data_IF_330073262852
#
_entry.id   IF_330073262852
#
_cell.length_a   1.000
_cell.length_b   1.000
_cell.length_c   1.000
_cell.angle_alpha   90.00
_cell.angle_beta   90.00
_cell.angle_gamma   90.00
#
_symmetry.space_group_name_H-M   'P 1'
#
loop_
_entity.id
_entity.type
_entity.pdbx_description
1 polymer ?
#
# COMPACT_ATOMS: atom_id res chain seq x y z
N UNK A 1 -1.71 0.23 -14.30
CA UNK A 1 -2.90 0.98 -14.02
C UNK A 1 -4.35 0.92 -14.94
N UNK A 2 -4.12 1.19 -16.01
CA UNK A 2 -5.09 1.14 -17.05
C UNK A 2 -5.94 -0.43 -16.96
N UNK A 3 -4.82 -1.79 -17.09
CA UNK A 3 -5.30 -2.96 -16.85
C UNK A 3 -6.00 -3.51 -15.91
N UNK A 4 -5.35 -3.05 -14.09
CA UNK A 4 -5.75 -3.46 -13.26
C UNK A 4 -7.34 -3.00 -12.73
N UNK A 5 -7.78 -1.64 -13.41
CA UNK A 5 -8.81 -0.97 -13.04
C UNK A 5 -9.74 -1.15 -14.13
N UNK A 6 -9.34 -1.75 -15.24
CA UNK A 6 -10.57 -2.46 -16.31
C UNK A 6 -10.69 -3.64 -15.95
N UNK A 7 -9.82 -4.58 -15.20
CA UNK A 7 -10.19 -5.88 -14.47
C UNK A 7 -10.79 -5.85 -13.07
N UNK A 8 -10.82 -4.85 -12.31
CA UNK A 8 -10.96 -4.95 -10.85
C UNK A 8 -12.71 -4.34 -11.52
N UNK A 9 -12.74 -3.32 -12.33
CA UNK A 9 -14.41 -2.63 -12.79
C UNK A 9 -15.14 -4.25 -13.13
N UNK A 10 -14.82 -5.26 -13.84
CA UNK A 10 -15.47 -6.11 -14.15
C UNK A 10 -15.89 -7.15 -13.40
N UNK A 11 -15.20 -7.14 -12.04
CA UNK A 11 -15.21 -8.31 -11.39
C UNK A 11 -16.07 -8.41 -9.65
N UNK A 12 -15.77 -6.24 -9.44
CA UNK A 12 -16.80 -6.27 -8.37
C UNK A 12 -16.30 -6.52 -6.98
N UNK A 13 -14.83 -7.26 -6.84
CA UNK A 13 -13.99 -7.83 -5.92
C UNK A 13 -12.65 -6.45 -5.49
N UNK A 14 -13.23 -5.49 -4.94
CA UNK A 14 -12.29 -4.23 -5.42
C UNK A 14 -11.43 -4.08 -4.14
N UNK A 15 -11.57 -4.82 -2.99
CA UNK A 15 -10.93 -5.17 -1.59
C UNK A 15 -10.30 -6.48 -1.59
N UNK A 16 -10.03 -7.33 -3.13
CA UNK A 16 -9.59 -8.14 -3.37
C UNK A 16 -8.08 -7.81 -4.04
N UNK A 17 -8.23 -7.10 -4.89
CA UNK A 17 -7.94 -6.18 -5.87
C UNK A 17 -6.78 -5.31 -5.09
N UNK A 18 -7.24 -4.58 -4.03
CA UNK A 18 -6.36 -3.63 -2.92
C UNK A 18 -5.42 -4.72 -2.12
N UNK A 19 -6.18 -5.73 -1.33
CA UNK A 19 -5.26 -6.38 -0.89
C UNK A 19 -4.05 -7.29 -1.69
N UNK A 20 -4.48 -7.68 -2.98
CA UNK A 20 -2.95 -8.24 -3.51
C UNK A 20 -2.23 -7.24 -3.77
N UNK A 21 -2.34 -5.84 -4.30
CA UNK A 21 -1.47 -4.61 -4.74
C UNK A 21 -0.74 -4.84 -3.90
N UNK A 22 -1.57 -4.43 -2.28
CA UNK A 22 -0.66 -4.30 -0.89
C UNK A 22 0.40 -5.46 -0.55
N UNK A 23 0.31 -6.46 -1.16
CA UNK A 23 1.23 -7.76 -1.25
C UNK A 23 1.77 -8.08 -2.16
N UNK A 24 1.91 -7.61 -3.54
CA UNK A 24 2.48 -7.34 -4.38
C UNK A 24 3.75 -6.03 -4.04
N UNK A 25 3.40 -4.88 -3.48
CA UNK A 25 4.46 -3.78 -2.73
C UNK A 25 5.01 -4.27 -1.73
N UNK A 26 4.75 -5.57 -0.65
CA UNK A 26 5.62 -6.04 0.08
C UNK A 26 6.54 -7.20 0.08
N UNK A 27 5.96 -7.97 -1.37
CA UNK A 27 7.15 -8.69 -2.05
C UNK A 27 7.82 -7.98 -2.39
N UNK A 28 7.91 -6.71 -3.48
CA UNK A 28 8.73 -6.10 -4.04
C UNK A 28 10.09 -5.57 -2.97
N UNK A 29 9.41 -5.15 -1.58
CA UNK A 29 10.68 -4.01 -0.62
C UNK A 29 11.03 -5.91 -0.03
N UNK A 30 10.35 -6.94 0.40
CA UNK A 30 10.93 -8.18 1.04
C UNK A 30 12.18 -8.60 0.21
N UNK A 31 11.70 -8.70 -0.97
CA UNK A 31 13.09 -9.10 -2.51
C UNK A 31 14.17 -8.34 -2.15
N UNK A 32 14.06 -6.70 -1.94
CA UNK A 32 14.54 -5.26 -1.77
C UNK A 32 15.49 -5.93 -0.26
N UNK A 33 14.83 -6.24 0.79
CA UNK A 33 15.26 -6.43 2.10
C UNK A 33 16.52 -7.29 2.22
N UNK A 34 16.37 -8.75 1.19
CA UNK A 34 17.01 -9.91 1.75
C UNK A 34 18.39 -9.87 0.31
N UNK A 35 17.87 -8.92 -0.68
CA UNK A 35 19.32 -8.59 -1.86
C UNK A 35 20.50 -7.88 -1.36
N UNK A 36 21.38 -8.21 -1.85
CA UNK A 36 22.95 -8.03 -1.59
C UNK A 36 23.30 -7.55 -3.32
N UNK A 37 22.77 -7.65 -4.03
CA UNK A 37 23.04 -7.60 -5.85
C UNK A 37 22.24 -6.66 -5.89
N UNK A 38 22.53 -5.09 -6.15
CA UNK A 38 22.12 -4.32 -7.04
C UNK A 38 20.88 -4.56 -7.99
N UNK A 39 21.13 -5.38 -8.91
CA UNK A 39 20.30 -6.07 -9.84
C UNK A 39 18.79 -6.31 -8.96
N UNK A 40 18.81 -7.36 -7.73
CA UNK A 40 17.92 -7.49 -7.46
C UNK A 40 16.84 -6.47 -6.37
N UNK A 41 17.85 -6.08 -5.96
CA UNK A 41 17.20 -4.04 -5.22
C UNK A 41 16.00 -3.83 -6.60
N UNK A 42 16.75 -3.41 -7.58
CA UNK A 42 16.03 -3.10 -8.40
C UNK A 42 14.89 -3.68 -9.10
N UNK A 43 14.96 -4.85 -8.93
CA UNK A 43 13.82 -5.74 -9.66
C UNK A 43 13.07 -5.68 -8.27
N UNK A 44 13.51 -5.56 -7.38
CA UNK A 44 12.58 -5.30 -5.91
C UNK A 44 11.77 -4.36 -6.20
N UNK A 45 12.18 -2.98 -6.42
CA UNK A 45 11.57 -1.94 -6.69
C UNK A 45 10.58 -1.91 -7.71
N UNK A 46 10.98 -2.45 -8.47
CA UNK A 46 10.00 -2.55 -9.54
C UNK A 46 9.17 -3.07 -9.32
N UNK A 47 9.09 -3.95 -8.48
CA UNK A 47 7.78 -5.10 -7.90
C UNK A 47 7.00 -4.10 -7.27
N UNK A 48 7.42 -3.27 -6.22
CA UNK A 48 6.78 -2.42 -5.29
C UNK A 48 6.34 -1.43 -5.86
N UNK A 49 6.94 -0.48 -7.11
CA UNK A 49 6.04 -0.01 -7.45
C UNK A 49 4.55 -0.28 -8.25
N UNK A 50 4.81 -1.46 -8.96
CA UNK A 50 3.77 -1.89 -9.80
C UNK A 50 2.72 -2.21 -8.77
N UNK A 51 2.87 -2.87 -7.06
CA UNK A 51 1.93 -2.99 -5.83
C UNK A 51 1.26 -1.61 -5.65
N UNK A 52 2.20 -0.49 -5.60
CA UNK A 52 2.02 0.92 -4.83
C UNK A 52 1.17 1.72 -5.52
N UNK A 53 1.51 1.73 -7.14
CA UNK A 53 0.36 2.40 -7.99
C UNK A 53 -0.78 1.15 -8.12
N UNK A 54 -0.79 0.37 -8.00
CA UNK A 54 -2.44 -0.90 -8.18
C UNK A 54 -2.56 -0.09 -6.92
N UNK A 55 -2.44 -0.08 -6.20
CA UNK A 55 -2.91 0.22 -4.45
C UNK A 55 -3.73 1.49 -5.06
N UNK A 56 -3.40 2.57 -5.03
CA UNK A 56 -3.41 3.94 -5.78
C UNK A 56 -4.75 4.36 -6.26
N UNK A 57 -4.82 3.31 -7.68
CA UNK A 57 -6.13 3.27 -8.53
C UNK A 57 -7.13 2.68 -7.70
N UNK A 58 -7.08 1.55 -6.72
CA UNK A 58 -8.26 0.69 -6.35
C UNK A 58 -8.48 1.38 -5.11
N UNK A 59 -7.99 1.46 -4.40
CA UNK A 59 -7.63 2.21 -3.04
C UNK A 59 -8.82 3.31 -3.09
N UNK A 60 -8.63 4.59 -3.71
CA UNK A 60 -9.47 5.31 -4.05
C UNK A 60 -11.02 5.07 -4.64
N UNK A 61 -11.36 4.49 -5.25
CA UNK A 61 -12.41 4.24 -5.38
C UNK A 61 -13.51 3.13 -4.46
N UNK A 62 -13.10 3.05 -3.46
CA UNK A 62 -13.60 2.60 -2.28
C UNK A 62 -14.16 2.97 -1.11
N UNK A 63 -13.71 4.18 -0.92
CA UNK A 63 -14.09 5.37 0.11
C UNK A 63 -15.60 6.17 -0.36
N UNK A 64 -14.90 6.39 -1.66
CA UNK A 64 -16.19 7.26 -3.05
C UNK A 64 -17.50 6.67 -2.73
N UNK A 65 -17.69 5.00 -3.23
CA UNK A 65 -18.33 4.46 -3.30
C UNK A 65 -19.31 4.38 -1.84
N UNK A 66 -19.21 4.30 -0.79
CA UNK A 66 -19.61 3.83 0.67
C UNK A 66 -19.74 5.63 1.26
N UNK A 67 -19.54 6.35 0.99
CA UNK A 67 -19.78 7.93 1.68
C UNK A 67 -20.95 9.08 0.73
N UNK A 68 -21.78 9.06 1.82
CA UNK A 68 -22.52 10.11 0.98
C UNK A 68 -21.93 11.74 0.47
N UNK A 69 -22.66 12.60 -0.24
CA UNK A 69 -22.14 13.58 -0.83
C UNK A 69 -21.41 14.64 0.49
N UNK A 70 -22.17 14.17 1.38
CA UNK A 70 -22.08 15.51 2.82
C UNK A 70 -20.88 14.91 3.68
N UNK A 71 -20.41 13.42 3.81
CA UNK A 71 -19.50 13.15 4.47
C UNK A 71 -18.70 12.67 3.84
N UNK A 72 -18.29 12.53 2.69
CA UNK A 72 -17.27 12.37 1.78
C UNK A 72 -15.46 13.66 1.41
N UNK A 73 -15.95 14.48 1.62
CA UNK A 73 -14.86 15.53 1.59
C UNK A 73 -14.14 15.36 2.83
N UNK A 74 -14.69 15.11 3.84
CA UNK A 74 -14.42 14.87 5.33
C UNK A 74 -13.36 13.70 5.19
N UNK A 75 -13.56 12.89 5.14
CA UNK A 75 -12.92 11.54 5.56
C UNK A 75 -11.66 11.42 4.02
N UNK A 76 -11.99 12.07 2.70
CA UNK A 76 -10.31 12.66 2.12
C UNK A 76 -9.68 13.24 2.30
N UNK A 77 -10.06 14.49 3.43
CA UNK A 77 -9.25 15.26 3.79
C UNK A 77 -8.55 14.53 5.14
N UNK A 78 -9.02 13.54 5.79
CA UNK A 78 -8.73 12.92 6.98
C UNK A 78 -7.54 11.95 6.18
N UNK A 79 -7.52 11.31 4.80
CA UNK A 79 -7.01 10.58 4.52
C UNK A 79 -5.96 10.99 3.79
N UNK A 80 -5.82 12.05 3.11
CA UNK A 80 -4.98 12.83 2.61
C UNK A 80 -3.97 13.45 4.20
N UNK A 81 -4.57 13.95 4.93
CA UNK A 81 -3.75 14.65 6.29
C UNK A 81 -2.80 13.36 7.25
N UNK A 82 -3.69 11.30 7.10
CA UNK A 82 -2.91 11.01 7.23
C UNK A 82 -1.45 10.24 6.02
N UNK A 83 -2.28 10.80 4.82
CA UNK A 83 -1.07 10.19 3.91
C UNK A 83 0.59 11.14 4.03
N UNK A 84 -0.09 12.43 4.36
CA UNK A 84 0.95 13.45 4.69
C UNK A 84 1.97 12.99 5.72
N UNK A 85 1.46 12.64 6.65
CA UNK A 85 1.73 12.00 8.33
C UNK A 85 2.67 11.10 8.02
N UNK A 86 2.50 10.31 7.32
CA UNK A 86 3.04 9.69 6.69
C UNK A 86 4.16 9.22 6.13
N UNK A 87 4.08 10.30 4.96
CA UNK A 87 5.14 10.56 3.99
C UNK A 87 6.16 11.51 4.73
N UNK A 88 6.19 12.14 5.76
CA UNK A 88 6.88 13.10 6.22
C UNK A 88 7.51 12.10 7.27
N UNK A 89 6.74 10.88 8.08
CA UNK A 89 7.49 10.09 9.20
C UNK A 89 8.41 8.92 8.26
N UNK A 90 8.19 8.25 7.39
CA UNK A 90 8.50 6.94 7.05
C UNK A 90 9.85 7.47 6.83
N UNK A 91 10.80 8.30 5.76
CA UNK A 91 12.11 9.14 5.88
C UNK A 91 12.81 9.22 7.00
N UNK A 92 12.33 9.06 7.87
CA UNK A 92 12.94 9.50 9.19
C UNK A 92 12.73 8.05 10.12
N UNK A 93 12.20 7.16 9.97
CA UNK A 93 12.17 5.98 10.43
C UNK A 93 12.99 5.24 9.70
N UNK A 94 13.18 4.99 8.46
CA UNK A 94 14.08 4.41 7.57
C UNK A 94 15.95 4.96 7.93
N UNK A 95 15.72 6.24 7.77
CA UNK A 95 16.72 6.73 8.03
C UNK A 95 17.61 6.31 9.24
N UNK A 96 16.53 6.57 10.45
CA UNK A 96 17.44 6.21 12.00
C UNK A 96 17.62 4.66 12.04
N UNK A 97 17.07 3.92 10.95
CA UNK A 97 16.63 2.16 10.96
C UNK A 97 17.88 2.26 10.14
N UNK A 98 18.55 2.96 9.28
CA UNK A 98 19.60 3.08 8.48
C UNK A 98 20.59 3.30 9.23
N UNK A 99 21.09 4.55 10.60
CA UNK A 99 22.23 4.87 11.12
C UNK A 99 22.22 3.98 12.34
N UNK A 100 21.48 3.17 12.58
CA UNK A 100 21.37 2.37 13.67
C UNK A 100 22.18 0.93 13.44
N UNK A 101 21.79 0.56 12.22
CA UNK A 101 21.79 -1.11 11.54
C UNK A 101 23.26 -1.10 10.68
N UNK A 102 23.30 0.77 9.90
CA UNK A 102 24.54 0.52 8.91
C UNK A 102 23.65 0.16 7.71
N UNK A 103 22.09 -0.81 7.44
CA UNK A 103 22.18 -0.75 6.12
C UNK A 103 20.18 -0.61 6.08
N UNK A 104 19.75 -0.69 4.81
CA UNK A 104 18.02 -0.66 4.53
C UNK A 104 17.61 -1.42 5.29
N UNK A 105 17.71 -2.89 5.68
CA UNK A 105 17.35 -4.14 5.07
C UNK A 105 16.26 -3.79 6.52
N UNK A 106 16.70 -3.25 7.51
CA UNK A 106 15.54 -2.94 8.70
C UNK A 106 14.31 -1.99 8.39
N UNK A 107 14.94 -0.96 7.82
CA UNK A 107 13.54 -0.18 6.90
C UNK A 107 12.80 -0.76 5.65
N UNK A 108 13.52 -1.39 5.19
CA UNK A 108 12.36 -2.05 4.15
C UNK A 108 11.44 -3.04 4.93
N UNK A 109 11.70 -4.05 5.72
CA UNK A 109 10.90 -4.35 6.70
C UNK A 109 10.01 -4.20 7.09
N UNK A 110 9.97 -2.59 7.92
CA UNK A 110 9.12 -2.10 8.26
C UNK A 110 8.26 -1.50 7.75
N UNK A 111 8.78 -1.64 6.22
CA UNK A 111 7.35 -1.48 5.29
C UNK A 111 6.99 -2.53 4.43
N UNK A 112 7.38 -3.39 4.55
CA UNK A 112 7.06 -4.41 4.24
C UNK A 112 5.94 -4.71 5.29
N UNK A 113 6.16 -5.05 6.71
CA UNK A 113 4.69 -5.03 7.80
C UNK A 113 4.31 -3.94 7.95
N UNK A 114 3.97 -2.72 7.56
CA UNK A 114 2.98 -2.20 7.06
C UNK A 114 1.91 -2.22 6.22
N UNK A 115 2.72 -2.48 5.33
CA UNK A 115 2.28 -3.08 3.92
C UNK A 115 1.24 -4.81 4.03
N UNK A 116 1.73 -5.21 4.50
CA UNK A 116 0.92 -6.22 5.46
C UNK A 116 -0.25 -6.15 6.24
N UNK A 117 0.17 -5.16 7.31
CA UNK A 117 -1.00 -4.69 8.19
C UNK A 117 -2.00 -3.97 7.16
N UNK A 118 -1.14 -3.14 5.98
CA UNK A 118 -2.51 -2.77 5.61
C UNK A 118 -3.39 -3.83 3.98
N UNK A 119 -2.40 -4.72 3.75
CA UNK A 119 -3.77 -5.90 2.70
C UNK A 119 -4.94 -6.35 4.33
N UNK A 120 -3.97 -7.07 5.24
CA UNK A 120 -5.10 -6.96 6.48
C UNK A 120 -6.48 -6.25 6.67
N UNK A 121 -5.86 -5.20 7.38
CA UNK A 121 -7.27 -4.02 7.08
C UNK A 121 -8.29 -3.72 6.24
N UNK A 122 -7.78 -3.74 4.95
CA UNK A 122 -8.44 -3.88 3.70
C UNK A 122 -9.37 -5.23 4.15
N UNK A 123 -9.30 -6.30 4.02
CA UNK A 123 -9.40 -7.36 4.14
C UNK A 123 -10.94 -7.46 5.23
N UNK A 124 -9.99 -6.96 6.70
CA UNK A 124 -11.07 -6.47 7.78
C UNK A 124 -11.91 -5.91 6.86
N UNK A 125 -12.05 -4.80 6.63
CA UNK A 125 -13.33 -3.77 6.08
C UNK A 125 -14.37 -4.07 5.10
N UNK A 126 -13.73 -5.46 3.96
CA UNK A 126 -14.22 -5.93 3.53
C UNK A 126 -15.90 -6.64 4.00
N UNK A 127 -15.36 -7.13 5.37
CA UNK A 127 -16.28 -8.05 5.76
C UNK A 127 -17.25 -7.21 6.40
N UNK A 128 -16.80 -5.60 7.04
CA UNK A 128 -17.81 -4.76 7.89
C UNK A 128 -18.45 -4.13 6.54
N UNK A 129 -18.18 -3.56 5.30
CA UNK A 129 -18.88 -3.34 4.32
C UNK A 129 -19.58 -3.94 3.30
N UNK A 130 -19.56 -5.56 3.51
CA UNK A 130 -19.68 -6.07 2.24
C UNK A 130 -21.10 -6.97 3.23
N UNK A 131 -20.98 -6.76 4.30
CA UNK A 131 -22.60 -7.84 4.78
C UNK A 131 -23.89 -6.76 4.79
N UNK A 132 -24.01 -5.92 4.36
CA UNK A 132 -25.15 -5.45 3.92
C UNK A 132 -25.98 -5.84 2.25
#
# INVERSE_FOLDING_TARGET
>A
MIALSRHSDHVGERFYYAAMTFVIAAAGFAIAAFSTSPVWIIIGFMVANVGVYGTQAVFWTIPQSYMSRQSAPGAIGLVSTIGSIGGATIPIVIGRAKDASGSFTIGFLVVTGVLLVAATLVLIARTQLVKE
#
